data_IF_308616099655
#
_entry.id   IF_308616099655
#
_cell.length_a   1.000
_cell.length_b   1.000
_cell.length_c   1.000
_cell.angle_alpha   90.00
_cell.angle_beta   90.00
_cell.angle_gamma   90.00
#
_symmetry.space_group_name_H-M   'P 1'
#
loop_
_entity.id
_entity.type
_entity.pdbx_description
1 polymer ?
#
# COMPACT_ATOMS: atom_id res chain seq x y z
N UNK A 1 7.33 -0.76 44.40
CA UNK A 1 7.44 -1.34 43.36
C UNK A 1 6.75 -1.97 42.45
N UNK A 2 6.18 -1.00 41.34
CA UNK A 2 5.32 -2.03 40.42
C UNK A 2 5.96 -1.40 39.54
N UNK A 3 5.55 -2.59 38.29
CA UNK A 3 6.27 -3.32 36.76
C UNK A 3 5.43 -2.46 36.10
N UNK A 4 6.03 -1.52 35.11
CA UNK A 4 5.20 -1.38 34.03
C UNK A 4 5.67 -2.11 32.82
N UNK A 5 4.57 -3.00 32.82
CA UNK A 5 4.27 -3.43 31.36
C UNK A 5 4.67 -2.74 29.99
N UNK A 6 5.26 -3.40 29.36
CA UNK A 6 5.97 -3.22 27.50
C UNK A 6 4.96 -3.17 27.44
N UNK A 7 3.62 -2.94 26.38
CA UNK A 7 2.69 -3.53 25.68
C UNK A 7 3.91 -3.49 24.05
N UNK A 8 4.24 -4.56 23.47
CA UNK A 8 4.79 -5.16 22.71
C UNK A 8 3.98 -4.41 21.67
N UNK A 9 4.28 -3.65 20.24
CA UNK A 9 3.39 -3.33 19.13
C UNK A 9 3.53 -4.72 17.88
N UNK A 10 2.78 -5.33 18.13
CA UNK A 10 2.36 -6.58 17.43
C UNK A 10 2.46 -5.98 15.63
N UNK A 11 3.82 -6.35 14.84
CA UNK A 11 3.58 -6.00 13.35
C UNK A 11 2.63 -6.92 12.97
N UNK A 12 1.59 -6.84 12.45
CA UNK A 12 0.95 -7.83 11.88
C UNK A 12 1.22 -7.60 10.20
N UNK A 13 1.97 -8.58 9.62
CA UNK A 13 2.29 -8.88 8.21
C UNK A 13 0.88 -9.44 7.85
N UNK A 14 0.32 -8.70 7.15
CA UNK A 14 -0.77 -9.48 6.19
C UNK A 14 0.08 -9.55 4.68
N UNK A 15 0.55 -10.37 4.34
CA UNK A 15 0.66 -10.79 2.78
C UNK A 15 -0.40 -11.63 2.43
N UNK A 16 -1.41 -10.93 1.60
CA UNK A 16 -2.58 -11.52 0.98
C UNK A 16 -1.99 -12.19 -0.60
N UNK A 17 -1.84 -13.80 -0.53
CA UNK A 17 -1.53 -14.17 -1.64
C UNK A 17 -2.79 -14.00 -2.61
N UNK A 18 -2.93 -14.09 -3.45
CA UNK A 18 -4.05 -14.63 -4.85
C UNK A 18 -3.29 -15.10 -5.66
N UNK A 19 -4.13 -16.62 -5.44
CA UNK A 19 -3.29 -17.90 -6.47
C UNK A 19 -4.42 -17.45 -7.42
N UNK A 20 -3.92 -17.31 -8.65
CA UNK A 20 -4.79 -17.93 -10.16
C UNK A 20 -3.41 -18.96 -10.52
N UNK A 21 -5.08 -20.35 -10.09
CA UNK A 21 -4.53 -21.18 -11.25
C UNK A 21 -4.65 -21.78 -12.76
N UNK A 22 -3.47 -21.56 -13.31
CA UNK A 22 -3.65 -21.89 -14.96
C UNK A 22 -2.66 -22.68 -15.05
N UNK A 23 -3.21 -23.86 -16.02
CA UNK A 23 -2.47 -25.48 -15.99
C UNK A 23 -1.72 -24.64 -17.60
N UNK A 24 -0.30 -25.58 -17.24
CA UNK A 24 0.69 -26.15 -18.25
C UNK A 24 0.56 -25.39 -19.81
N UNK A 25 1.08 -24.71 -20.47
CA UNK A 25 2.04 -25.52 -21.85
C UNK A 25 3.46 -24.58 -21.64
N UNK A 26 4.77 -25.55 -21.98
CA UNK A 26 6.24 -25.09 -21.74
C UNK A 26 6.20 -24.31 -22.78
N UNK A 27 6.80 -23.01 -21.92
CA UNK A 27 7.96 -21.51 -22.75
C UNK A 27 8.31 -21.00 -20.86
N UNK A 28 9.58 -21.01 -20.56
CA UNK A 28 9.94 -20.32 -19.22
C UNK A 28 9.25 -18.83 -19.31
N UNK A 29 8.09 -18.41 -18.69
CA UNK A 29 7.57 -17.46 -18.97
C UNK A 29 8.68 -16.31 -17.75
N UNK A 30 9.19 -15.48 -18.13
CA UNK A 30 9.74 -14.36 -17.40
C UNK A 30 9.06 -13.94 -15.93
N UNK A 31 9.59 -14.56 -15.12
CA UNK A 31 9.30 -14.69 -13.49
C UNK A 31 8.71 -12.78 -13.28
N UNK A 32 7.60 -13.01 -13.43
CA UNK A 32 7.02 -12.09 -12.50
C UNK A 32 7.27 -11.53 -11.12
N UNK A 33 8.42 -10.43 -11.22
CA UNK A 33 8.81 -9.87 -10.05
C UNK A 33 7.19 -9.57 -9.03
N UNK A 34 6.71 -10.72 -8.32
CA UNK A 34 5.48 -10.04 -7.76
C UNK A 34 5.67 -8.86 -6.90
N UNK A 35 4.74 -7.87 -6.77
CA UNK A 35 4.79 -6.22 -6.23
C UNK A 35 4.54 -6.79 -5.04
N UNK A 36 5.79 -6.31 -4.15
CA UNK A 36 5.66 -6.45 -2.72
C UNK A 36 4.98 -5.58 -2.17
N UNK A 37 3.63 -5.24 -1.60
CA UNK A 37 3.08 -3.74 -1.50
C UNK A 37 3.10 -3.86 0.46
N UNK A 38 3.71 -3.17 1.28
CA UNK A 38 3.77 -3.20 2.66
C UNK A 38 3.45 -1.97 3.08
N UNK A 39 2.36 -2.19 4.12
CA UNK A 39 1.73 -1.17 4.91
C UNK A 39 1.81 -0.93 6.20
N UNK A 40 1.23 -0.08 6.69
CA UNK A 40 1.41 0.43 8.29
C UNK A 40 0.31 1.66 8.81
N UNK A 41 0.00 1.16 9.65
CA UNK A 41 -0.79 2.58 10.18
C UNK A 41 -0.33 3.24 11.06
N UNK A 42 -0.58 4.23 11.06
CA UNK A 42 0.03 5.43 11.85
C UNK A 42 -1.19 5.92 12.96
N UNK A 43 -0.11 6.30 13.92
CA UNK A 43 -1.25 6.91 14.77
C UNK A 43 -0.84 8.85 14.94
N UNK A 44 -2.12 9.46 15.07
CA UNK A 44 -2.07 10.93 15.05
C UNK A 44 -2.42 11.22 16.19
N UNK A 45 -1.49 11.10 17.13
CA UNK A 45 -1.79 11.41 18.00
C UNK A 45 -2.53 12.93 19.06
N UNK A 46 -2.17 13.83 18.44
CA UNK A 46 -2.80 15.41 18.41
C UNK A 46 -4.49 15.83 17.90
N UNK A 47 -4.86 14.68 16.76
CA UNK A 47 -6.42 14.99 16.18
C UNK A 47 -7.28 14.41 17.37
N UNK A 48 -7.66 15.43 18.15
CA UNK A 48 -9.08 15.16 19.00
C UNK A 48 -9.93 14.78 18.28
N UNK A 49 -10.98 13.76 19.18
CA UNK A 49 -12.15 13.46 18.70
C UNK A 49 -12.94 14.24 18.48
N UNK A 50 -14.06 14.74 17.41
CA UNK A 50 -15.01 15.49 17.32
C UNK A 50 -16.07 15.15 19.07
N UNK A 51 -16.93 16.18 19.21
CA UNK A 51 -18.07 16.11 20.17
C UNK A 51 -19.21 16.07 19.47
N UNK A 52 -20.05 14.91 19.72
CA UNK A 52 -21.39 14.33 18.91
C UNK A 52 -22.31 14.92 19.48
N UNK A 53 -23.06 15.81 18.60
CA UNK A 53 -24.42 16.56 19.70
C UNK A 53 -25.66 15.64 19.17
N UNK A 54 -25.54 14.90 17.92
CA UNK A 54 -26.89 13.43 17.85
C UNK A 54 -26.01 12.50 17.51
N UNK A 55 -26.32 11.41 18.25
CA UNK A 55 -25.93 9.65 18.07
C UNK A 55 -26.72 9.10 17.10
N UNK A 56 -26.45 8.33 16.54
CA UNK A 56 -27.10 7.17 15.60
C UNK A 56 -27.86 6.35 16.21
N UNK A 57 -27.39 6.53 17.42
CA UNK A 57 -28.46 5.17 18.32
C UNK A 57 -29.74 6.18 19.09
N UNK A 58 -29.55 7.20 18.62
CA UNK A 58 -30.81 8.13 19.51
C UNK A 58 -32.20 7.85 17.95
N UNK A 59 -31.70 7.55 16.95
CA UNK A 59 -32.30 7.48 15.82
C UNK A 59 -33.59 6.13 15.78
N UNK A 60 -34.27 6.48 15.88
CA UNK A 60 -34.90 4.49 15.78
C UNK A 60 -35.46 4.99 14.34
N UNK A 61 -35.02 3.51 13.42
CA UNK A 61 -35.35 3.05 12.53
C UNK A 61 -36.90 1.68 12.79
N UNK A 62 -37.98 2.09 12.03
CA UNK A 62 -39.02 0.97 11.91
C UNK A 62 -40.12 0.93 11.04
N UNK A 63 -41.18 0.02 11.47
CA UNK A 63 -41.96 -0.13 10.09
C UNK A 63 -41.23 -0.63 8.95
N UNK A 64 -40.51 -1.27 8.98
CA UNK A 64 -40.01 -1.82 7.71
C UNK A 64 -40.73 -2.88 7.03
N UNK A 65 -41.10 -2.16 5.86
CA UNK A 65 -41.79 -3.52 4.90
C UNK A 65 -41.34 -3.62 3.84
N UNK A 66 -40.81 -4.94 3.24
CA UNK A 66 -40.96 -5.09 1.71
C UNK A 66 -41.80 -5.34 0.65
N UNK A 67 -42.76 -5.05 -0.41
CA UNK A 67 -43.41 -5.28 -0.98
C UNK A 67 -42.93 -5.28 -2.60
N UNK A 68 -43.38 -6.36 -3.09
CA UNK A 68 -43.60 -6.81 -4.63
C UNK A 68 -44.43 -5.45 -5.03
N UNK A 69 -43.45 -4.92 -6.17
CA UNK A 69 -44.29 -4.27 -7.09
C UNK A 69 -44.76 -4.12 -8.67
N UNK A 70 -44.10 -5.38 -9.16
CA UNK A 70 -43.80 -5.55 -10.28
C UNK A 70 -43.37 -7.17 -10.53
N UNK A 71 -43.81 -7.96 -11.42
CA UNK A 71 -43.37 -9.22 -12.07
C UNK A 71 -43.23 -8.99 -13.27
N UNK A 72 -42.33 -9.39 -14.01
CA UNK A 72 -42.18 -9.69 -15.08
C UNK A 72 -41.70 -10.95 -15.94
N UNK A 73 -42.12 -12.07 -16.90
CA UNK A 73 -41.88 -12.94 -16.96
C UNK A 73 -41.34 -12.86 -18.36
N UNK A 74 -40.34 -13.80 -19.08
CA UNK A 74 -40.03 -13.65 -19.89
C UNK A 74 -39.76 -15.53 -20.85
N UNK A 75 -40.45 -15.30 -21.12
CA UNK A 75 -40.74 -16.64 -22.05
C UNK A 75 -40.06 -17.10 -23.05
N UNK A 76 -39.65 -18.44 -23.57
CA UNK A 76 -38.80 -18.70 -24.50
C UNK A 76 -40.09 -18.42 -25.95
N UNK A 77 -40.06 -18.00 -26.98
CA UNK A 77 -40.74 -18.18 -28.10
C UNK A 77 -40.47 -20.16 -28.36
N UNK A 78 -42.06 -20.19 -28.59
CA UNK A 78 -42.65 -21.90 -29.06
C UNK A 78 -42.10 -21.61 -30.92
N UNK A 79 -41.39 -21.84 -31.47
CA UNK A 79 -41.18 -22.17 -32.31
C UNK A 79 -41.75 -23.20 -33.24
N UNK A 80 -42.63 -22.78 -34.19
CA UNK A 80 -44.42 -23.39 -34.60
C UNK A 80 -43.11 -24.50 -35.41
N UNK A 81 -43.97 -25.93 -35.77
CA UNK A 81 -43.17 -26.25 -36.70
C UNK A 81 -43.23 -25.87 -37.76
N UNK A 82 -42.71 -25.77 -38.82
CA UNK A 82 -43.14 -25.05 -40.19
C UNK A 82 -43.71 -26.21 -41.20
N UNK A 83 -44.99 -26.45 -41.52
CA UNK A 83 -45.44 -26.75 -42.64
C UNK A 83 -45.11 -26.72 -43.95
N UNK A 84 -44.46 -27.56 -44.12
CA UNK A 84 -43.93 -27.52 -45.18
C UNK A 84 -44.61 -28.03 -46.25
N UNK A 85 -45.82 -26.93 -47.49
CA UNK A 85 -46.09 -26.80 -48.33
C UNK A 85 -45.85 -26.12 -49.34
N UNK A 86 -45.17 -26.31 -50.31
CA UNK A 86 -45.49 -25.96 -51.77
C UNK A 86 -44.57 -25.95 -52.98
N UNK A 87 -44.39 -26.53 -54.13
CA UNK A 87 -43.90 -26.32 -54.56
C UNK A 87 -44.25 -25.35 -55.63
N UNK A 88 -43.17 -25.05 -56.39
CA UNK A 88 -43.33 -24.27 -57.69
C UNK A 88 -41.85 -23.87 -57.95
N UNK A 89 -41.75 -25.09 -59.90
CA UNK A 89 -41.11 -25.02 -60.47
C UNK A 89 -40.60 -23.30 -61.30
N UNK A 90 -39.36 -22.72 -61.54
CA UNK A 90 -39.62 -21.98 -62.52
C UNK A 90 -37.66 -22.29 -62.50
N UNK A 91 -37.01 -22.53 -63.31
CA UNK A 91 -36.00 -22.35 -64.45
C UNK A 91 -34.91 -21.23 -64.69
N UNK A 92 -34.03 -21.34 -64.34
CA UNK A 92 -32.58 -20.51 -65.35
C UNK A 92 -31.68 -19.19 -64.59
N UNK A 93 -30.95 -19.47 -64.40
CA UNK A 93 -29.68 -19.53 -65.11
C UNK A 93 -28.42 -19.14 -64.70
N UNK A 94 -27.26 -20.30 -64.60
CA UNK A 94 -26.08 -20.10 -65.13
C UNK A 94 -25.17 -19.11 -64.72
N UNK A 95 -23.93 -19.19 -64.44
CA UNK A 95 -22.58 -19.15 -64.26
C UNK A 95 -21.74 -19.41 -63.20
N UNK A 96 -20.71 -20.31 -63.57
CA UNK A 96 -19.24 -20.87 -63.63
C UNK A 96 -18.89 -19.96 -62.42
N UNK A 97 -17.21 -20.36 -61.69
CA UNK A 97 -16.55 -21.12 -62.08
C UNK A 97 -16.06 -21.54 -60.37
N UNK A 98 -15.88 -23.07 -60.25
CA UNK A 98 -13.94 -23.68 -60.07
C UNK A 98 -13.90 -23.08 -58.94
N UNK A 99 -12.97 -23.57 -58.30
CA UNK A 99 -11.74 -24.62 -58.41
C UNK A 99 -11.93 -25.78 -57.12
N UNK A 100 -11.77 -26.47 -56.61
CA UNK A 100 -10.92 -27.95 -56.20
C UNK A 100 -10.07 -27.72 -54.69
N UNK A 101 -9.90 -29.27 -54.69
CA UNK A 101 -9.50 -30.45 -54.61
C UNK A 101 -9.85 -31.34 -53.01
N UNK A 102 -10.36 -32.69 -53.72
CA UNK A 102 -9.60 -33.66 -53.34
C UNK A 102 -9.54 -34.00 -52.00
N UNK A 103 -9.82 -35.45 -51.41
CA UNK A 103 -9.38 -36.25 -51.29
C UNK A 103 -9.93 -37.26 -49.99
N UNK A 104 -10.69 -38.12 -49.52
CA UNK A 104 -10.80 -39.33 -49.91
C UNK A 104 -11.65 -40.82 -48.94
N UNK A 105 -12.16 -41.46 -49.76
CA UNK A 105 -12.54 -42.70 -49.07
C UNK A 105 -12.20 -43.54 -47.82
N UNK A 106 -13.15 -44.13 -47.14
CA UNK A 106 -13.51 -45.30 -47.36
C UNK A 106 -14.83 -46.06 -46.89
N UNK A 107 -16.12 -46.38 -47.34
CA UNK A 107 -16.56 -47.77 -47.42
C UNK A 107 -16.17 -48.53 -45.90
N UNK A 108 -17.47 -49.18 -45.30
CA UNK A 108 -17.73 -50.59 -45.87
C UNK A 108 -19.01 -51.12 -45.40
N UNK A 109 -20.19 -52.02 -46.03
CA UNK A 109 -21.27 -52.37 -45.57
C UNK A 109 -21.27 -53.50 -44.90
N UNK A 110 -22.50 -53.30 -43.92
CA UNK A 110 -23.00 -55.07 -44.58
C UNK A 110 -24.59 -54.90 -43.95
N UNK A 111 -25.52 -55.08 -44.78
CA UNK A 111 -26.54 -56.23 -44.81
C UNK A 111 -27.15 -56.49 -43.56
N UNK A 112 -28.64 -56.36 -43.47
CA UNK A 112 -29.51 -57.37 -44.18
C UNK A 112 -30.51 -57.21 -43.04
N UNK A 113 -32.20 -57.64 -43.37
CA UNK A 113 -32.93 -58.09 -43.37
C UNK A 113 -33.90 -57.05 -42.78
N UNK A 114 -35.27 -57.56 -43.55
CA UNK A 114 -36.62 -57.13 -43.46
C UNK A 114 -37.26 -57.79 -42.61
N UNK A 115 -38.25 -57.13 -41.43
CA UNK A 115 -39.91 -57.65 -41.08
C UNK A 115 -40.73 -56.11 -41.34
N UNK A 116 -41.80 -56.54 -41.97
CA UNK A 116 -42.77 -56.20 -41.95
C UNK A 116 -43.10 -56.34 -40.65
N UNK A 117 -44.32 -55.30 -40.13
CA UNK A 117 -45.44 -55.13 -39.45
C UNK A 117 -46.20 -53.68 -39.02
N UNK A 118 -47.23 -53.94 -39.45
CA UNK A 118 -48.62 -52.88 -39.21
C UNK A 118 -48.63 -51.72 -38.06
N UNK A 119 -48.92 -50.85 -38.96
CA UNK A 119 -49.21 -49.10 -38.45
C UNK A 119 -50.48 -49.50 -37.86
N UNK A 120 -50.09 -49.11 -36.42
CA UNK A 120 -51.09 -49.02 -35.35
C UNK A 120 -50.92 -47.22 -35.60
N UNK A 121 -51.97 -46.11 -35.62
CA UNK A 121 -52.34 -45.07 -35.58
C UNK A 121 -52.36 -44.66 -34.30
N UNK A 122 -51.51 -44.30 -32.92
CA UNK A 122 -51.66 -43.73 -31.76
C UNK A 122 -51.76 -42.58 -32.03
N UNK A 123 -52.62 -41.49 -31.88
CA UNK A 123 -52.66 -40.43 -31.85
C UNK A 123 -52.77 -39.67 -30.42
N UNK A 124 -51.32 -39.73 -30.18
CA UNK A 124 -51.39 -39.11 -28.88
C UNK A 124 -51.51 -37.49 -28.86
N UNK A 125 -52.67 -37.17 -27.98
CA UNK A 125 -52.37 -35.66 -27.70
C UNK A 125 -51.53 -35.21 -27.58
N UNK A 126 -50.70 -34.51 -27.86
CA UNK A 126 -49.59 -33.68 -27.59
C UNK A 126 -49.69 -32.98 -26.63
N UNK A 127 -50.20 -32.80 -25.32
CA UNK A 127 -50.70 -31.47 -24.14
C UNK A 127 -49.56 -30.88 -24.76
N UNK A 128 -50.17 -29.32 -24.98
CA UNK A 128 -49.27 -27.66 -25.03
C UNK A 128 -47.98 -27.59 -24.22
N UNK A 129 -46.64 -28.43 -24.52
CA UNK A 129 -45.81 -27.65 -24.31
C UNK A 129 -45.81 -26.48 -23.50
N UNK A 130 -45.43 -26.00 -22.64
CA UNK A 130 -45.45 -25.09 -21.70
C UNK A 130 -44.32 -24.19 -21.73
N UNK A 131 -44.66 -22.95 -22.34
CA UNK A 131 -42.97 -22.40 -22.96
C UNK A 131 -41.99 -22.05 -22.03
N UNK A 132 -40.83 -22.93 -21.92
CA UNK A 132 -39.60 -22.30 -20.72
C UNK A 132 -39.50 -21.19 -20.58
N UNK A 133 -39.67 -20.70 -19.43
CA UNK A 133 -39.10 -19.50 -18.43
C UNK A 133 -37.42 -19.29 -18.63
N UNK A 134 -37.34 -18.17 -19.32
CA UNK A 134 -35.90 -17.65 -19.70
C UNK A 134 -35.69 -17.02 -18.33
N UNK A 135 -36.32 -16.14 -17.98
CA UNK A 135 -36.34 -14.83 -16.84
C UNK A 135 -37.42 -14.75 -16.00
N UNK A 136 -37.05 -14.36 -14.74
CA UNK A 136 -38.22 -13.51 -13.89
C UNK A 136 -37.57 -12.80 -13.38
N UNK A 137 -37.91 -11.57 -13.58
CA UNK A 137 -37.52 -10.26 -12.94
C UNK A 137 -39.05 -9.72 -12.16
N UNK A 138 -38.25 -9.92 -10.72
CA UNK A 138 -39.48 -9.32 -9.73
C UNK A 138 -38.90 -7.48 -9.29
N UNK A 139 -39.40 -6.41 -9.17
CA UNK A 139 -39.31 -5.57 -8.81
C UNK A 139 -39.84 -4.77 -7.31
N UNK A 140 -39.25 -4.62 -6.36
CA UNK A 140 -39.52 -4.88 -4.93
C UNK A 140 -39.37 -3.58 -4.74
N UNK A 141 -40.05 -3.14 -3.60
CA UNK A 141 -40.11 -1.66 -2.81
C UNK A 141 -40.06 -2.12 -1.58
N UNK A 142 -38.68 -1.02 -0.93
CA UNK A 142 -38.62 -1.18 0.35
C UNK A 142 -38.98 0.24 1.05
N UNK A 143 -40.04 0.16 2.04
CA UNK A 143 -40.41 1.38 2.88
C UNK A 143 -40.11 1.13 4.46
N UNK A 144 -39.81 2.08 4.58
CA UNK A 144 -39.20 2.44 6.44
C UNK A 144 -39.39 3.66 7.00
N UNK A 145 -39.57 3.79 8.13
CA UNK A 145 -39.90 5.18 8.56
C UNK A 145 -38.88 5.07 9.81
N UNK A 146 -38.24 6.58 9.97
CA UNK A 146 -36.94 7.16 10.72
C UNK A 146 -37.55 8.17 11.88
N UNK A 147 -37.70 7.84 12.68
CA UNK A 147 -37.53 8.74 13.83
C UNK A 147 -36.17 9.84 14.30
N UNK A 148 -36.05 10.76 14.66
CA UNK A 148 -35.18 11.65 15.04
C UNK A 148 -35.83 11.75 16.78
N UNK A 149 -34.81 11.06 18.14
CA UNK A 149 -35.07 11.22 19.36
C UNK A 149 -34.25 11.79 20.17
N UNK A 150 -33.40 12.33 19.31
CA UNK A 150 -32.43 13.30 19.84
C UNK A 150 -32.80 14.86 20.33
N UNK A 151 -32.81 15.52 20.86
CA UNK A 151 -32.46 17.16 21.52
C UNK A 151 -32.58 18.17 19.94
N UNK A 152 -31.50 17.19 19.01
CA UNK A 152 -30.92 18.51 18.22
C UNK A 152 -31.50 17.91 16.98
N UNK A 153 -31.45 18.80 15.92
CA UNK A 153 -31.55 18.58 14.36
C UNK A 153 -30.61 17.63 13.64
N UNK A 154 -31.11 16.84 12.88
CA UNK A 154 -30.24 16.42 11.58
C UNK A 154 -30.27 16.95 10.74
N UNK A 155 -29.13 17.16 10.47
CA UNK A 155 -29.06 17.49 8.69
C UNK A 155 -29.20 17.21 7.88
N UNK A 156 -28.82 15.82 7.54
CA UNK A 156 -28.52 14.60 6.61
C UNK A 156 -28.09 13.16 7.45
N UNK A 157 -29.31 12.27 7.21
CA UNK A 157 -29.06 10.98 7.63
C UNK A 157 -29.54 9.70 6.44
N UNK A 158 -27.99 8.81 6.82
CA UNK A 158 -27.76 7.79 5.54
C UNK A 158 -28.23 6.78 6.26
N UNK A 159 -29.09 5.76 5.70
CA UNK A 159 -29.70 4.39 6.30
C UNK A 159 -28.77 3.41 4.86
N UNK A 160 -27.96 2.61 5.27
CA UNK A 160 -27.96 1.50 4.40
C UNK A 160 -28.33 0.07 4.56
N UNK A 161 -28.75 -0.73 3.93
CA UNK A 161 -29.41 -2.05 4.24
C UNK A 161 -28.95 -2.85 2.94
N UNK A 162 -29.69 -4.60 3.07
CA UNK A 162 -29.58 -5.55 2.16
C UNK A 162 -30.80 -5.92 2.02
N UNK A 163 -30.89 -6.43 0.75
CA UNK A 163 -32.46 -7.26 0.66
C UNK A 163 -31.91 -7.87 -0.88
N UNK A 164 -32.61 -9.28 -0.64
CA UNK A 164 -31.95 -9.84 -1.91
C UNK A 164 -30.93 -9.97 -2.36
N UNK A 165 -29.55 -10.07 -1.48
CA UNK A 165 -27.97 -9.01 -1.98
C UNK A 165 -27.64 -8.00 -2.59
N UNK A 166 -28.85 -7.48 -3.10
CA UNK A 166 -29.08 -5.87 -3.62
C UNK A 166 -28.64 -4.72 -2.13
N UNK A 167 -27.58 -4.21 -2.00
CA UNK A 167 -27.50 -2.83 -0.76
C UNK A 167 -28.47 -2.26 -1.45
N UNK A 168 -29.24 -1.09 -0.79
CA UNK A 168 -29.73 -0.35 -0.50
C UNK A 168 -29.61 0.99 0.24
N UNK A 169 -29.42 2.04 -0.49
CA UNK A 169 -29.42 3.39 0.28
C UNK A 169 -30.63 4.27 0.51
N UNK A 170 -30.74 4.45 1.67
CA UNK A 170 -32.03 5.70 2.12
C UNK A 170 -31.50 6.89 2.60
N UNK A 171 -32.09 8.25 2.19
CA UNK A 171 -31.17 9.47 2.81
C UNK A 171 -32.38 10.33 2.82
N UNK A 172 -32.07 10.91 4.11
CA UNK A 172 -33.09 11.94 4.61
C UNK A 172 -32.42 13.44 4.92
N UNK A 173 -33.22 14.67 4.78
CA UNK A 173 -32.16 15.65 4.94
C UNK A 173 -33.33 16.34 5.97
N UNK A 174 -32.80 17.36 6.75
CA UNK A 174 -33.40 18.20 7.54
C UNK A 174 -34.30 17.71 8.66
N UNK A 175 -34.13 16.48 9.30
CA UNK A 175 -35.11 15.65 10.15
C UNK A 175 -34.68 16.46 11.30
N UNK A 176 -36.19 17.15 11.89
CA UNK A 176 -36.19 17.94 13.06
C UNK A 176 -36.29 16.95 13.95
N UNK A 177 -35.88 18.03 15.37
CA UNK A 177 -35.86 16.51 16.24
C UNK A 177 -37.48 16.17 16.94
N UNK A 178 -37.21 15.36 17.83
CA UNK A 178 -38.88 14.56 17.82
C UNK A 178 -39.78 13.99 16.76
N UNK A 179 -39.38 14.18 15.24
CA UNK A 179 -40.29 14.34 14.01
C UNK A 179 -39.73 12.94 13.54
N UNK A 180 -40.65 12.18 12.47
CA UNK A 180 -40.67 11.34 11.96
C UNK A 180 -40.65 11.72 10.48
N UNK A 181 -39.76 10.62 9.49
CA UNK A 181 -39.96 10.94 8.13
C UNK A 181 -39.85 9.53 7.20
N UNK A 182 -40.71 9.25 6.29
CA UNK A 182 -41.04 7.74 5.84
C UNK A 182 -40.08 7.94 4.47
N UNK A 183 -39.36 6.75 4.42
CA UNK A 183 -38.31 6.37 3.36
C UNK A 183 -38.52 5.14 2.80
N UNK A 184 -38.18 5.64 1.14
CA UNK A 184 -38.99 3.98 0.13
C UNK A 184 -37.50 4.24 -0.46
N UNK A 185 -37.25 3.15 -1.37
CA UNK A 185 -36.40 2.74 -2.40
C UNK A 185 -36.73 1.31 -3.07
N UNK A 186 -37.21 1.12 -4.56
CA UNK A 186 -37.03 0.12 -5.31
C UNK A 186 -35.74 -0.29 -5.83
N UNK A 187 -35.96 -1.77 -5.98
CA UNK A 187 -34.51 -2.31 -6.75
C UNK A 187 -35.08 -3.99 -7.35
N UNK A 188 -34.95 -4.09 -8.01
CA UNK A 188 -34.91 -5.60 -8.96
C UNK A 188 -33.77 -6.65 -8.74
N UNK A 189 -34.47 -7.79 -8.90
CA UNK A 189 -34.13 -9.16 -8.92
C UNK A 189 -34.31 -10.06 -10.11
N UNK A 190 -33.64 -10.48 -10.72
CA UNK A 190 -33.93 -11.97 -11.78
C UNK A 190 -33.37 -13.03 -11.55
N UNK A 191 -34.14 -13.97 -12.03
CA UNK A 191 -33.63 -15.25 -11.81
C UNK A 191 -34.79 -16.47 -12.95
N UNK A 192 -34.32 -17.64 -12.49
CA UNK A 192 -35.14 -18.39 -13.71
C UNK A 192 -36.28 -19.24 -12.77
N UNK A 193 -35.97 -19.10 -11.12
CA UNK A 193 -37.06 -19.64 -10.51
C UNK A 193 -37.59 -18.18 -9.53
N UNK A 194 -39.11 -18.98 -9.32
CA UNK A 194 -39.70 -18.29 -8.16
C UNK A 194 -39.30 -17.75 -6.94
N UNK A 195 -39.09 -16.78 -6.06
CA UNK A 195 -38.81 -16.39 -5.14
C UNK A 195 -39.72 -15.85 -3.82
N UNK A 196 -38.94 -16.34 -2.58
CA UNK A 196 -40.08 -15.25 -1.81
C UNK A 196 -39.51 -14.00 -1.74
N UNK A 197 -40.04 -13.14 -0.74
CA UNK A 197 -40.25 -12.06 -0.60
C UNK A 197 -38.79 -11.43 0.46
N UNK A 198 -37.77 -10.97 -0.50
CA UNK A 198 -36.58 -10.80 0.22
C UNK A 198 -36.66 -9.93 1.60
N UNK A 199 -35.99 -10.55 2.80
CA UNK A 199 -36.28 -9.43 3.65
C UNK A 199 -34.50 -8.25 3.91
N UNK A 200 -35.76 -7.00 4.93
CA UNK A 200 -34.73 -6.19 4.11
C UNK A 200 -33.73 -5.89 5.62
N UNK A 201 -32.29 -6.12 5.83
CA UNK A 201 -31.41 -5.95 6.70
C UNK A 201 -30.54 -4.25 6.83
N UNK A 202 -30.85 -3.95 8.22
CA UNK A 202 -30.38 -2.41 8.34
C UNK A 202 -29.24 -2.80 8.59
N UNK A 203 -27.80 -2.50 7.76
CA UNK A 203 -26.11 -2.32 8.13
C UNK A 203 -25.60 -1.23 8.72
N UNK A 204 -26.08 0.27 8.42
CA UNK A 204 -24.96 1.12 8.84
C UNK A 204 -26.40 2.03 8.31
N UNK A 205 -26.31 3.05 9.89
CA UNK A 205 -27.05 4.51 9.91
C UNK A 205 -26.03 5.60 10.18
N UNK A 206 -25.74 6.49 9.27
CA UNK A 206 -25.38 7.81 9.53
C UNK A 206 -26.10 9.17 9.79
N UNK A 207 -25.64 9.81 10.71
CA UNK A 207 -26.72 10.79 11.25
C UNK A 207 -25.34 11.97 11.20
N UNK A 208 -25.98 13.40 10.34
CA UNK A 208 -25.08 14.45 10.17
C UNK A 208 -25.96 15.40 11.21
N UNK A 209 -25.13 15.97 12.55
CA UNK A 209 -25.66 16.92 12.54
C UNK A 209 -24.43 18.06 13.70
N UNK A 210 -24.86 18.98 13.26
CA UNK A 210 -23.88 20.30 13.79
C UNK A 210 -22.20 20.08 13.53
N UNK A 211 -22.22 19.93 11.79
CA UNK A 211 -20.75 19.68 11.80
C UNK A 211 -19.72 17.99 12.32
N UNK A 212 -20.52 17.14 12.91
CA UNK A 212 -20.36 15.65 13.31
C UNK A 212 -21.17 15.22 12.01
N UNK A 213 -20.79 13.94 12.08
CA UNK A 213 -21.40 12.76 11.88
C UNK A 213 -21.00 11.49 13.14
N UNK A 214 -22.18 10.86 13.39
CA UNK A 214 -22.31 9.39 14.21
C UNK A 214 -22.88 8.45 13.71
N UNK A 215 -21.99 7.26 13.49
CA UNK A 215 -22.35 5.92 12.70
C UNK A 215 -22.73 4.78 13.49
N UNK A 216 -23.86 4.25 13.51
CA UNK A 216 -24.05 3.15 14.03
C UNK A 216 -24.06 1.94 13.20
N UNK A 217 -23.49 0.69 13.32
CA UNK A 217 -23.37 -0.67 12.61
C UNK A 217 -24.40 -1.49 13.22
N UNK A 218 -25.08 -2.11 12.76
CA UNK A 218 -25.89 -3.10 13.40
C UNK A 218 -25.68 -4.61 13.68
N UNK A 219 -24.75 -4.43 12.83
CA UNK A 219 -24.42 -6.52 12.88
C UNK A 219 -23.33 -6.52 14.19
N UNK A 220 -22.80 -5.40 14.62
CA UNK A 220 -21.68 -5.13 15.84
C UNK A 220 -22.27 -4.17 16.93
N UNK A 221 -23.24 -3.55 16.75
CA UNK A 221 -23.98 -2.68 17.78
C UNK A 221 -23.24 -1.29 17.69
N UNK A 222 -21.92 -1.31 17.24
CA UNK A 222 -21.05 -0.24 17.34
C UNK A 222 -21.38 0.94 16.68
N UNK A 223 -21.03 1.68 17.89
CA UNK A 223 -21.54 3.66 17.87
C UNK A 223 -20.36 4.28 17.19
N UNK A 224 -19.85 5.24 16.45
CA UNK A 224 -18.64 5.84 16.32
C UNK A 224 -19.04 7.24 15.68
N UNK A 225 -18.34 8.23 15.55
CA UNK A 225 -18.75 9.63 15.73
C UNK A 225 -17.02 9.99 14.95
N UNK A 226 -17.45 11.04 13.98
CA UNK A 226 -16.60 11.81 13.20
C UNK A 226 -17.06 13.14 12.71
N UNK A 227 -15.98 13.53 11.64
CA UNK A 227 -16.58 14.94 11.30
C UNK A 227 -17.71 15.01 10.00
N UNK A 228 -18.48 15.72 10.10
CA UNK A 228 -19.83 15.57 9.23
C UNK A 228 -19.79 16.17 7.96
N UNK A 229 -18.41 16.81 7.56
CA UNK A 229 -18.12 17.79 6.29
C UNK A 229 -16.99 16.36 5.86
N UNK A 230 -17.25 15.85 4.67
CA UNK A 230 -16.56 15.37 3.71
C UNK A 230 -14.35 15.54 4.17
N UNK A 231 -14.43 14.76 4.59
CA UNK A 231 -12.58 15.45 4.61
C UNK A 231 -12.53 15.37 3.11
N UNK A 232 -11.69 16.67 2.54
CA UNK A 232 -11.37 16.39 1.58
C UNK A 232 -9.80 17.16 1.17
N UNK A 233 -9.15 16.48 2.45
CA UNK A 233 -8.10 16.61 2.54
C UNK A 233 -6.54 15.69 2.35
N UNK A 234 -5.79 15.27 2.16
CA UNK A 234 -5.53 14.10 2.00
C UNK A 234 -3.92 14.03 3.17
N UNK A 235 -3.70 12.89 3.92
CA UNK A 235 -2.71 12.84 4.76
C UNK A 235 -1.44 13.51 3.98
N UNK A 236 -0.73 14.25 5.04
CA UNK A 236 0.84 14.76 4.29
C UNK A 236 1.58 13.55 4.94
N UNK A 237 2.57 13.28 3.67
CA UNK A 237 3.64 12.14 3.78
C UNK A 237 4.96 13.33 4.25
N UNK A 238 5.13 12.76 5.51
CA UNK A 238 6.45 13.04 5.43
C UNK A 238 7.57 12.61 5.78
N UNK A 239 9.22 13.11 5.83
CA UNK A 239 10.07 12.37 6.19
C UNK A 239 11.20 12.34 4.89
N UNK A 240 12.23 10.88 4.54
CA UNK A 240 12.66 10.52 3.78
C UNK A 240 11.81 10.42 2.42
N UNK A 241 11.09 11.51 2.26
CA UNK A 241 9.94 11.69 0.54
C UNK A 241 10.85 12.60 -0.05
N UNK A 242 10.88 12.52 -1.40
CA UNK A 242 10.81 13.51 -2.21
C UNK A 242 12.05 14.17 -2.29
N UNK A 243 12.41 14.99 -2.73
CA UNK A 243 13.89 15.45 -2.40
C UNK A 243 14.80 14.91 -0.93
N UNK A 244 14.13 14.93 0.19
CA UNK A 244 14.64 14.61 1.23
C UNK A 244 14.47 12.81 1.50
N UNK A 245 14.65 12.52 0.68
CA UNK A 245 14.98 11.02 0.51
C UNK A 245 16.28 10.80 0.09
N UNK A 246 17.03 11.69 -0.50
CA UNK A 246 18.57 11.56 -1.11
C UNK A 246 19.10 12.98 -1.31
N UNK A 247 20.35 13.18 -1.39
CA UNK A 247 21.61 13.88 -1.17
C UNK A 247 22.57 13.93 -2.60
N UNK A 248 22.43 14.36 -4.21
CA UNK A 248 22.92 14.52 -5.18
C UNK A 248 22.17 13.63 -5.68
N UNK A 249 22.94 12.44 -5.91
CA UNK A 249 22.25 10.42 -6.40
C UNK A 249 22.13 10.18 -5.42
N UNK A 250 22.88 9.73 -4.03
CA UNK A 250 22.53 9.47 -3.42
C UNK A 250 21.62 9.25 -2.03
N UNK A 251 20.87 8.03 -2.43
CA UNK A 251 19.90 7.75 -1.76
C UNK A 251 20.47 7.37 0.05
N UNK A 252 19.73 8.28 1.05
CA UNK A 252 19.66 8.08 2.68
C UNK A 252 19.35 6.55 2.60
N UNK A 253 18.84 5.82 1.94
CA UNK A 253 18.12 4.61 2.48
C UNK A 253 18.59 3.75 1.90
N UNK A 254 19.51 2.62 2.60
CA UNK A 254 19.70 1.64 1.74
C UNK A 254 18.86 0.25 1.95
N UNK A 255 18.95 -0.88 1.41
CA UNK A 255 18.20 -1.98 1.81
C UNK A 255 18.84 -3.36 0.23
N UNK A 256 19.39 -4.36 1.49
CA UNK A 256 20.50 -5.00 1.38
C UNK A 256 19.30 -6.29 0.90
N UNK A 257 19.91 -7.01 -0.70
CA UNK A 257 18.91 -7.57 -1.32
C UNK A 257 18.58 -9.04 0.03
N UNK A 258 19.81 -9.14 0.66
CA UNK A 258 19.00 -10.20 1.99
C UNK A 258 17.76 -9.97 2.82
N UNK A 259 17.89 -8.53 3.47
CA UNK A 259 16.98 -7.84 4.13
C UNK A 259 15.38 -7.39 3.49
N UNK A 260 15.11 -7.55 2.36
CA UNK A 260 14.22 -7.14 1.58
C UNK A 260 12.93 -7.34 2.59
N UNK A 261 12.38 -8.33 2.55
CA UNK A 261 11.35 -8.72 3.31
C UNK A 261 11.23 -8.17 4.90
N UNK A 262 12.97 -8.01 5.41
CA UNK A 262 12.89 -7.69 6.82
C UNK A 262 13.31 -6.38 7.20
N UNK A 263 13.18 -5.24 6.36
CA UNK A 263 13.43 -4.13 6.07
C UNK A 263 12.08 -3.31 6.57
N UNK A 264 12.61 -2.43 7.31
CA UNK A 264 11.29 -1.24 7.52
C UNK A 264 11.47 -0.31 7.04
N UNK A 265 10.65 -0.24 5.59
CA UNK A 265 10.13 0.84 4.75
C UNK A 265 9.47 1.87 5.24
N UNK A 266 9.42 2.30 6.90
CA UNK A 266 8.18 3.11 7.33
C UNK A 266 9.13 3.67 8.87
N UNK A 267 10.37 3.51 8.92
CA UNK A 267 11.37 4.05 9.98
C UNK A 267 12.04 5.10 9.65
N UNK A 268 11.34 6.01 8.95
CA UNK A 268 12.04 7.47 8.43
C UNK A 268 11.09 8.42 7.92
N UNK A 269 10.47 7.58 7.78
CA UNK A 269 8.47 8.02 7.34
C UNK A 269 7.47 7.82 7.94
N UNK A 270 6.19 9.35 7.69
CA UNK A 270 5.58 9.56 8.84
C UNK A 270 4.40 10.00 7.62
N UNK A 271 3.27 9.71 8.22
CA UNK A 271 1.88 10.32 7.49
C UNK A 271 0.88 10.65 8.81
N UNK A 272 0.39 12.50 8.51
CA UNK A 272 -0.45 12.66 9.54
C UNK A 272 -1.66 13.26 8.34
N UNK A 273 -3.04 13.58 9.12
CA UNK A 273 -4.12 13.95 8.46
C UNK A 273 -4.17 14.63 9.83
N UNK A 274 -5.05 16.19 8.76
CA UNK A 274 -5.48 17.06 9.80
C UNK A 274 -6.95 16.38 11.09
N UNK A 275 -7.80 15.72 10.45
CA UNK A 275 -8.55 14.71 10.97
C UNK A 275 -8.63 13.41 11.78
N UNK A 276 -7.70 12.62 10.99
CA UNK A 276 -7.64 11.23 11.48
C UNK A 276 -6.81 11.08 11.92
N UNK A 277 -6.99 10.34 13.41
CA UNK A 277 -6.26 10.01 14.41
C UNK A 277 -5.41 8.66 13.86
N UNK A 278 -6.06 7.93 12.69
CA UNK A 278 -5.14 6.78 12.14
C UNK A 278 -4.83 6.85 10.83
N UNK A 279 -3.97 7.15 10.26
CA UNK A 279 -3.73 6.87 8.59
C UNK A 279 -2.84 5.34 8.43
N UNK A 280 -3.53 5.17 7.25
CA UNK A 280 -2.87 3.95 6.85
C UNK A 280 -2.13 4.23 5.48
N UNK A 281 -0.69 4.10 6.30
CA UNK A 281 0.76 4.31 5.32
C UNK A 281 0.97 2.88 4.21
N UNK A 282 1.01 3.06 2.69
CA UNK A 282 1.90 1.73 2.57
C UNK A 282 2.53 2.42 1.45
N UNK A 283 3.75 1.08 0.89
CA UNK A 283 4.87 1.57 0.09
C UNK A 283 4.45 0.28 -1.13
N UNK A 284 5.12 0.87 -1.94
CA UNK A 284 4.81 -0.02 -3.38
C UNK A 284 6.55 0.03 -4.10
N UNK A 285 6.92 -0.83 -3.97
CA UNK A 285 8.72 -1.61 -4.19
C UNK A 285 8.10 -2.20 -5.24
N UNK A 286 7.00 -2.45 -6.36
CA UNK A 286 7.01 -3.10 -7.38
C UNK A 286 8.29 -3.18 -8.60
N UNK A 287 8.83 -1.60 -8.53
CA UNK A 287 9.35 -1.57 -9.42
C UNK A 287 11.19 -1.58 -8.94
N UNK A 288 11.44 -2.26 -7.93
CA UNK A 288 12.98 -2.22 -7.33
C UNK A 288 13.45 -3.61 -7.95
N UNK A 289 14.43 -3.82 -8.19
CA UNK A 289 15.22 -5.15 -8.68
C UNK A 289 15.96 -5.30 -7.62
N UNK A 290 15.90 -5.85 -6.52
CA UNK A 290 16.31 -6.33 -4.84
C UNK A 290 17.63 -7.54 -5.25
N UNK A 291 17.71 -7.36 -6.53
CA UNK A 291 19.06 -8.96 -6.81
C UNK A 291 19.84 -8.00 -7.79
N UNK A 292 19.37 -6.70 -8.02
CA UNK A 292 20.67 -6.02 -9.02
C UNK A 292 20.98 -4.92 -7.97
N UNK A 293 21.91 -4.52 -7.81
CA UNK A 293 22.96 -3.09 -7.28
C UNK A 293 22.53 -1.89 -8.18
N UNK A 294 22.06 -0.51 -7.14
CA UNK A 294 21.28 0.28 -7.97
C UNK A 294 20.50 1.47 -7.27
N UNK A 295 20.46 2.44 -7.52
CA UNK A 295 19.19 3.06 -7.20
C UNK A 295 18.05 3.25 -7.97
N UNK A 296 16.67 2.80 -6.75
CA UNK A 296 15.44 2.74 -7.19
C UNK A 296 14.32 4.09 -6.96
N UNK A 297 13.32 3.80 -7.46
CA UNK A 297 12.47 4.70 -6.55
C UNK A 297 10.81 4.07 -6.02
N UNK A 298 10.38 4.08 -4.81
CA UNK A 298 9.83 3.72 -4.67
C UNK A 298 8.29 4.45 -4.49
N UNK A 299 7.18 4.27 -4.28
CA UNK A 299 5.83 4.87 -3.84
C UNK A 299 5.47 5.10 -2.49
N UNK A 300 5.18 6.09 -1.83
CA UNK A 300 4.57 5.66 -0.50
C UNK A 300 2.86 6.48 -0.80
N UNK A 301 2.24 5.60 -0.16
CA UNK A 301 0.55 6.43 -0.59
C UNK A 301 0.21 6.23 0.82
N UNK A 302 -0.38 7.32 1.57
CA UNK A 302 -0.95 7.32 2.43
C UNK A 302 -2.74 7.92 2.02
N UNK A 303 -3.62 7.12 2.87
CA UNK A 303 -4.74 7.32 2.77
C UNK A 303 -5.75 7.58 3.91
N UNK A 304 -6.60 8.44 3.97
CA UNK A 304 -7.31 8.53 5.17
C UNK A 304 -8.58 8.12 5.03
N UNK A 305 -9.48 8.19 6.05
CA UNK A 305 -10.89 7.12 6.51
C UNK A 305 -11.69 7.65 5.44
N UNK A 306 -11.84 8.88 4.70
CA UNK A 306 -12.49 9.83 3.69
C UNK A 306 -12.27 9.55 2.45
N UNK A 307 -11.42 8.47 2.37
CA UNK A 307 -10.90 8.18 0.91
C UNK A 307 -9.64 8.89 0.05
N UNK A 308 -9.49 10.14 1.24
CA UNK A 308 -8.39 10.92 -0.06
C UNK A 308 -7.21 10.04 0.22
N UNK A 309 -6.32 10.33 -0.76
CA UNK A 309 -5.22 9.48 -0.91
C UNK A 309 -3.49 10.51 -1.24
N UNK A 310 -2.74 10.59 -0.91
CA UNK A 310 -1.54 11.32 -0.86
C UNK A 310 -0.54 10.71 -1.45
N UNK A 311 0.14 10.75 -2.51
CA UNK A 311 1.65 10.13 -2.83
C UNK A 311 2.56 10.72 -2.88
N UNK A 312 3.81 10.30 -2.54
CA UNK A 312 5.30 10.57 -2.50
C UNK A 312 5.98 9.89 -3.15
N UNK A 313 6.97 9.68 -3.99
CA UNK A 313 7.94 8.97 -4.09
C UNK A 313 9.72 9.36 -3.13
N UNK A 314 10.66 8.05 -2.66
CA UNK A 314 11.55 8.12 -2.65
C UNK A 314 12.39 7.84 -3.27
N UNK A 315 13.76 8.10 -3.52
CA UNK A 315 14.56 7.06 -3.59
C UNK A 315 15.67 6.23 -2.43
N UNK A 316 15.72 4.89 -3.17
CA UNK A 316 16.36 3.89 -1.95
C UNK A 316 17.97 3.30 -2.72
N UNK A 317 18.86 3.19 -2.04
CA UNK A 317 19.66 2.48 -2.88
C UNK A 317 19.61 0.57 -2.63
N UNK A 318 19.86 -0.09 -3.55
CA UNK A 318 19.44 -1.32 -3.59
C UNK A 318 21.39 -2.14 -3.52
N UNK A 319 21.38 -2.65 -2.34
CA UNK A 319 23.23 -3.36 -2.49
C UNK A 319 23.05 -5.20 -2.37
N UNK A 320 23.92 -5.73 -3.16
CA UNK A 320 23.68 -7.17 -3.04
C UNK A 320 25.14 -7.43 -2.13
N UNK A 321 24.45 -7.84 -1.46
CA UNK A 321 25.92 -8.57 -0.34
C UNK A 321 27.08 -8.83 -0.87
N UNK A 322 28.29 -8.27 -0.60
CA UNK A 322 29.15 -8.82 -0.81
C UNK A 322 30.23 -8.85 0.29
N UNK A 323 31.80 -8.85 -0.18
CA UNK A 323 32.99 -9.03 0.67
C UNK A 323 33.11 -8.16 1.79
N UNK A 324 33.20 -7.02 1.61
CA UNK A 324 32.34 -5.41 2.23
C UNK A 324 31.42 -5.58 3.14
N UNK A 325 30.63 -6.01 2.76
CA UNK A 325 29.53 -6.49 3.39
C UNK A 325 29.54 -7.20 5.08
N UNK A 326 29.90 -8.38 4.39
CA UNK A 326 30.39 -9.53 5.28
C UNK A 326 31.64 -9.24 6.43
N UNK A 327 32.75 -8.50 5.85
CA UNK A 327 33.70 -7.84 6.86
C UNK A 327 32.82 -6.55 7.95
N UNK A 328 31.92 -5.85 7.01
CA UNK A 328 30.67 -5.10 8.42
C UNK A 328 30.49 -5.47 9.34
N UNK A 329 29.59 -6.93 8.69
CA UNK A 329 28.92 -7.44 9.57
C UNK A 329 29.62 -8.06 10.85
N UNK A 330 31.01 -8.41 10.69
CA UNK A 330 31.89 -9.37 11.59
C UNK A 330 32.47 -8.14 12.37
N UNK A 331 32.50 -6.96 11.96
CA UNK A 331 32.99 -5.52 13.14
C UNK A 331 31.98 -5.77 13.80
N UNK A 332 30.32 -5.25 13.02
CA UNK A 332 29.42 -4.71 13.88
C UNK A 332 28.85 -5.66 14.68
N UNK A 333 29.28 -7.09 14.66
CA UNK A 333 28.50 -8.44 15.56
C UNK A 333 29.39 -8.00 16.84
N UNK A 334 30.91 -7.13 16.75
CA UNK A 334 31.21 -7.22 18.32
C UNK A 334 31.34 -6.20 18.69
N UNK A 335 30.73 -4.56 17.90
CA UNK A 335 30.97 -3.67 18.49
C UNK A 335 29.39 -2.67 18.78
N UNK A 336 28.40 -3.20 18.41
CA UNK A 336 26.83 -3.04 18.87
C UNK A 336 26.30 -3.94 19.03
N UNK A 337 25.08 -3.58 19.20
CA UNK A 337 23.79 -4.96 19.76
C UNK A 337 22.33 -4.22 18.93
N UNK A 338 21.72 -5.52 18.60
CA UNK A 338 20.71 -4.79 17.77
C UNK A 338 19.22 -3.88 17.88
N UNK A 339 19.23 -3.85 19.76
CA UNK A 339 17.94 -2.77 20.23
C UNK A 339 18.93 -1.52 20.28
N UNK A 340 20.36 -1.14 20.38
CA UNK A 340 20.43 0.13 20.75
C UNK A 340 19.92 0.78 19.72
N UNK A 341 20.12 2.40 20.24
CA UNK A 341 19.50 3.77 19.61
C UNK A 341 20.48 3.72 18.38
N UNK A 342 20.33 4.27 17.53
CA UNK A 342 21.29 4.98 16.19
C UNK A 342 22.67 5.71 16.38
N UNK A 343 22.05 6.26 17.49
CA UNK A 343 23.11 7.59 18.45
C UNK A 343 24.09 6.44 19.45
N UNK A 344 23.79 5.68 19.81
CA UNK A 344 24.46 4.67 20.22
C UNK A 344 25.56 3.64 19.40
N UNK A 345 24.68 2.90 18.49
CA UNK A 345 25.23 2.33 17.50
C UNK A 345 26.69 2.92 16.72
N UNK A 346 26.14 4.51 16.22
CA UNK A 346 27.16 5.41 15.41
C UNK A 346 28.23 5.95 16.49
N UNK A 347 27.79 6.02 17.65
CA UNK A 347 28.94 6.31 19.04
C UNK A 347 30.23 5.09 19.03
N UNK A 348 29.62 3.99 18.74
CA UNK A 348 30.41 3.03 18.62
C UNK A 348 31.26 2.43 17.31
N UNK A 349 30.81 3.37 16.52
CA UNK A 349 31.44 2.67 15.39
C UNK A 349 32.25 3.81 14.71
N UNK A 350 31.78 5.00 15.46
CA UNK A 350 32.96 6.08 16.02
C UNK A 350 34.13 5.29 16.55
N UNK A 351 34.49 5.21 17.57
CA UNK A 351 35.15 4.66 18.19
C UNK A 351 36.04 3.42 17.56
N UNK A 352 35.53 2.70 17.45
CA UNK A 352 35.82 1.59 16.25
C UNK A 352 36.83 1.76 15.10
N UNK A 353 36.26 2.87 14.49
CA UNK A 353 36.90 3.46 13.34
C UNK A 353 37.97 4.07 13.49
N UNK A 354 37.76 5.06 14.58
CA UNK A 354 38.93 5.98 15.20
C UNK A 354 39.90 4.91 15.91
N UNK A 355 39.92 3.89 16.29
CA UNK A 355 40.44 3.10 16.43
C UNK A 355 41.36 2.25 15.69
N UNK A 356 40.70 1.53 14.83
CA UNK A 356 41.51 0.57 13.88
C UNK A 356 41.82 0.95 12.90
N UNK A 357 42.03 2.45 12.19
CA UNK A 357 42.98 3.00 11.07
C UNK A 357 43.81 4.10 11.88
N UNK A 358 45.14 3.54 11.36
CA UNK A 358 46.70 4.37 11.34
C UNK A 358 46.45 5.63 10.18
N UNK A 359 46.96 6.76 10.51
CA UNK A 359 46.94 7.73 9.69
C UNK A 359 47.91 7.66 8.65
N UNK A 360 48.08 7.26 7.89
CA UNK A 360 49.32 7.03 6.63
C UNK A 360 49.69 8.27 5.50
N UNK A 361 48.58 8.87 5.42
CA UNK A 361 48.41 9.97 4.26
C UNK A 361 48.19 9.37 2.75
N UNK A 362 47.70 8.37 2.76
CA UNK A 362 46.99 7.18 1.24
C UNK A 362 46.51 6.38 1.40
N UNK A 363 45.31 6.80 0.34
CA UNK A 363 44.44 5.72 0.39
C UNK A 363 44.03 5.61 -1.55
N UNK A 364 43.30 4.78 -1.63
CA UNK A 364 42.86 4.42 -3.18
C UNK A 364 41.64 5.51 -3.32
N UNK A 365 41.71 6.22 -4.31
CA UNK A 365 40.49 6.69 -4.40
C UNK A 365 39.63 6.45 -5.91
N UNK A 366 40.02 5.74 -6.34
CA UNK A 366 38.63 4.82 -7.50
C UNK A 366 37.09 4.17 -6.91
N UNK A 367 37.66 4.00 -5.88
CA UNK A 367 36.25 3.19 -5.15
C UNK A 367 35.87 3.46 -3.96
N UNK A 368 35.01 4.44 -3.21
CA UNK A 368 34.85 4.08 -1.59
C UNK A 368 34.22 2.80 -1.29
N UNK A 369 33.86 1.83 -1.55
CA UNK A 369 33.88 0.45 -1.03
C UNK A 369 34.92 -0.39 -1.40
N UNK A 370 36.23 -0.18 -2.38
CA UNK A 370 37.10 -1.02 -2.48
C UNK A 370 38.24 -0.42 -1.10
N UNK A 371 38.30 1.01 -0.95
CA UNK A 371 38.86 1.91 0.12
C UNK A 371 38.43 1.64 1.58
N UNK A 372 37.09 1.29 1.68
CA UNK A 372 36.43 0.79 2.95
C UNK A 372 37.04 -0.65 3.21
N UNK A 373 36.88 -1.28 2.27
CA UNK A 373 37.77 -2.86 1.96
C UNK A 373 38.93 -3.08 2.76
N UNK A 374 39.69 -2.22 2.30
CA UNK A 374 41.25 -2.29 2.38
C UNK A 374 41.01 -1.60 3.73
N UNK A 375 40.71 -0.40 4.46
CA UNK A 375 40.69 0.30 5.25
C UNK A 375 39.95 -0.46 7.11
N UNK A 376 39.02 -1.77 6.68
CA UNK A 376 38.82 -2.82 7.44
C UNK A 376 39.73 -3.35 7.47
N UNK A 377 40.60 -4.03 6.54
CA UNK A 377 41.39 -5.46 6.57
C UNK A 377 42.65 -4.90 6.81
N UNK A 378 43.51 -3.94 6.14
CA UNK A 378 44.29 -3.23 6.87
C UNK A 378 44.80 -2.46 8.07
N UNK A 379 43.73 -1.75 8.47
CA UNK A 379 43.40 -0.87 9.37
C UNK A 379 44.62 0.46 8.78
N UNK A 380 44.69 0.84 7.75
CA UNK A 380 45.31 1.90 7.38
C UNK A 380 45.00 2.91 5.96
N UNK A 381 45.21 4.10 6.47
CA UNK A 381 45.09 5.02 4.80
C UNK A 381 44.83 6.81 5.62
N UNK A 382 44.22 7.48 4.59
CA UNK A 382 44.16 8.54 4.93
C UNK A 382 42.42 9.22 5.61
N UNK A 383 41.86 10.24 5.57
CA UNK A 383 40.90 10.71 6.00
C UNK A 383 39.26 10.41 4.90
N UNK A 384 39.93 9.67 3.44
CA UNK A 384 38.98 9.38 3.01
C UNK A 384 38.73 7.84 3.53
N UNK A 385 39.99 7.06 3.88
CA UNK A 385 40.20 6.01 4.41
C UNK A 385 38.84 5.61 5.71
N UNK A 386 39.57 6.83 6.45
CA UNK A 386 38.74 7.00 7.59
C UNK A 386 37.15 7.42 7.17
N UNK A 387 36.78 8.50 6.29
CA UNK A 387 34.80 8.45 5.79
C UNK A 387 34.84 7.44 5.35
N UNK A 388 35.50 5.81 4.36
CA UNK A 388 34.82 5.22 3.69
C UNK A 388 34.29 3.91 4.41
N UNK A 389 35.47 3.68 5.75
CA UNK A 389 35.31 2.72 6.63
C UNK A 389 33.91 2.72 7.39
N UNK A 390 33.79 4.17 8.18
CA UNK A 390 32.58 4.86 8.48
C UNK A 390 31.22 4.98 8.09
N UNK A 391 31.39 4.81 6.57
CA UNK A 391 30.22 4.72 5.59
C UNK A 391 29.93 3.61 5.46
N UNK A 392 30.39 2.54 5.18
CA UNK A 392 30.46 1.29 5.14
C UNK A 392 29.82 0.92 6.48
N UNK A 393 30.04 0.51 7.81
CA UNK A 393 29.53 0.27 8.82
C UNK A 393 28.24 1.20 9.27
N UNK A 394 28.05 2.23 9.25
CA UNK A 394 26.78 3.33 9.15
C UNK A 394 25.45 3.05 8.27
N UNK A 395 26.15 2.54 7.03
CA UNK A 395 24.66 1.89 6.28
C UNK A 395 24.81 0.62 6.28
N UNK A 396 25.52 -0.26 6.78
CA UNK A 396 25.27 -1.78 6.94
C UNK A 396 24.43 -1.85 8.28
N UNK A 397 24.75 -1.16 9.40
CA UNK A 397 24.08 -0.76 10.32
C UNK A 397 22.59 -0.13 10.15
N UNK A 398 22.37 0.22 9.32
CA UNK A 398 20.90 0.91 9.01
C UNK A 398 20.51 2.67 9.29
N UNK A 399 21.73 2.95 9.63
CA UNK A 399 21.68 4.21 9.83
C UNK A 399 22.40 5.41 8.86
N UNK A 400 21.29 6.03 7.88
CA UNK A 400 21.42 6.76 6.84
C UNK A 400 22.64 7.72 7.07
N UNK A 401 23.62 8.04 5.74
CA UNK A 401 24.59 8.43 6.11
C UNK A 401 24.80 9.63 4.71
N UNK A 402 25.69 10.47 4.58
CA UNK A 402 25.94 11.12 3.40
C UNK A 402 27.38 11.28 3.82
N UNK A 403 27.58 12.01 2.38
CA UNK A 403 29.13 12.42 2.15
C UNK A 403 29.36 13.56 2.38
N UNK A 404 30.45 14.29 3.07
CA UNK A 404 30.68 15.98 3.01
C UNK A 404 32.12 15.61 2.78
N UNK A 405 32.64 17.01 1.94
CA UNK A 405 33.58 16.79 1.62
C UNK A 405 33.90 18.44 2.02
N UNK A 406 35.21 18.78 2.34
CA UNK A 406 35.76 20.00 2.28
C UNK A 406 36.03 20.69 0.95
N UNK A 407 35.52 22.07 1.17
CA UNK A 407 35.61 23.05 0.37
C UNK A 407 36.44 24.32 -0.17
N UNK A 408 37.08 24.41 0.58
CA UNK A 408 38.30 25.38 0.81
C UNK A 408 39.13 24.98 2.01
N UNK A 409 40.45 25.58 2.01
CA UNK A 409 41.80 24.66 2.58
C UNK A 409 42.68 24.16 1.96
N UNK A 410 43.34 24.17 2.37
CA UNK A 410 44.87 23.10 1.85
C UNK A 410 44.03 21.33 1.71
N UNK A 411 44.84 20.78 0.70
CA UNK A 411 44.17 19.13 0.33
C UNK A 411 42.34 19.10 0.65
N UNK A 412 42.33 17.47 0.33
CA UNK A 412 40.80 17.55 0.59
C UNK A 412 40.55 16.67 1.81
N UNK A 413 39.25 16.43 2.48
CA UNK A 413 39.37 15.73 3.13
C UNK A 413 37.73 15.21 3.30
N UNK A 414 37.50 14.62 3.56
CA UNK A 414 36.34 13.97 3.74
C UNK A 414 35.54 13.02 5.05
N UNK A 415 34.22 13.27 5.02
CA UNK A 415 33.60 13.27 6.05
C UNK A 415 32.46 12.19 6.35
N UNK A 416 31.37 11.75 7.14
CA UNK A 416 30.21 11.45 6.84
C UNK A 416 29.39 12.98 7.79
N UNK A 417 27.97 13.14 7.22
CA UNK A 417 27.35 13.31 8.05
C UNK A 417 26.02 11.97 8.62
N UNK A 418 25.85 11.85 9.85
CA UNK A 418 25.06 10.15 10.49
C UNK A 418 23.66 10.88 10.92
N UNK A 419 22.51 10.57 10.30
CA UNK A 419 20.99 10.40 10.67
C UNK A 419 20.83 9.84 11.92
N UNK A 420 20.89 10.72 12.93
CA UNK A 420 20.47 10.17 14.54
C UNK A 420 19.37 11.08 15.05
N UNK A 421 18.59 10.69 16.00
CA UNK A 421 17.57 11.41 16.64
C UNK A 421 16.76 12.19 15.66
N UNK A 422 16.54 11.82 14.70
CA UNK A 422 15.45 12.88 13.91
C UNK A 422 15.88 13.97 12.89
N UNK A 423 17.58 13.80 12.83
CA UNK A 423 18.62 14.51 12.07
C UNK A 423 19.65 13.90 11.82
N UNK A 424 20.59 14.66 10.28
CA UNK A 424 22.11 15.06 10.61
C UNK A 424 22.93 15.67 10.84
N UNK A 425 23.67 14.68 11.69
CA UNK A 425 24.99 15.61 12.42
C UNK A 425 26.11 15.03 11.92
N UNK A 426 27.20 15.70 11.87
CA UNK A 426 28.55 15.44 11.19
C UNK A 426 29.17 14.52 12.41
N UNK A 427 30.03 13.70 11.31
CA UNK A 427 30.78 12.23 12.07
C UNK A 427 31.92 12.09 10.81
N UNK A 428 33.02 12.55 11.66
CA UNK A 428 34.28 12.44 11.29
C UNK A 428 35.63 11.71 12.00
N UNK A 429 35.57 10.55 11.72
CA UNK A 429 36.61 9.69 12.78
C UNK A 429 37.74 9.83 12.24
N UNK A 430 38.44 10.88 11.62
CA UNK A 430 40.03 10.68 11.31
C UNK A 430 40.45 11.83 12.10
N UNK A 431 41.58 11.25 12.61
CA UNK A 431 42.11 12.27 14.00
C UNK A 431 42.56 13.84 13.14
N UNK A 432 42.53 14.62 13.83
CA UNK A 432 43.36 15.92 13.33
C UNK A 432 44.48 16.33 14.38
N UNK A 433 45.50 17.28 14.10
CA UNK A 433 46.76 17.54 14.39
C UNK A 433 46.18 18.19 15.98
N UNK A 434 45.22 19.18 15.10
CA UNK A 434 44.36 20.14 16.64
C UNK A 434 44.03 19.54 17.61
N UNK A 435 43.64 18.14 17.60
CA UNK A 435 42.72 17.38 18.17
C UNK A 435 41.20 17.42 17.89
N UNK A 436 40.65 17.38 18.86
CA UNK A 436 38.84 16.89 18.41
C UNK A 436 38.62 15.43 18.51
N UNK A 437 37.02 15.52 18.89
CA UNK A 437 36.36 14.38 18.95
C UNK A 437 35.13 14.94 18.17
N UNK A 438 34.84 14.20 16.92
CA UNK A 438 34.44 15.10 15.63
C UNK A 438 32.47 13.65 15.93
N UNK A 439 32.46 13.33 16.95
CA UNK A 439 31.38 12.21 16.73
C UNK A 439 29.69 12.77 16.99
N UNK A 440 28.81 12.86 15.95
CA UNK A 440 27.17 13.63 15.77
C UNK A 440 27.55 14.62 16.31
N UNK A 441 28.46 15.98 15.99
CA UNK A 441 28.59 17.35 16.30
C UNK A 441 27.70 18.35 15.10
N UNK A 442 27.36 19.39 16.20
CA UNK A 442 26.23 20.00 15.15
C UNK A 442 27.23 20.72 13.98
N UNK A 443 26.32 21.44 13.07
CA UNK A 443 26.93 22.63 12.22
C UNK A 443 27.69 23.89 13.43
N UNK A 444 27.14 23.99 14.32
CA UNK A 444 27.33 25.43 14.85
C UNK A 444 28.99 25.14 15.49
N UNK A 445 28.89 23.37 16.65
CA UNK A 445 29.85 22.82 17.04
C UNK A 445 31.16 23.03 16.04
N UNK A 446 30.94 22.81 14.59
CA UNK A 446 32.23 22.45 13.89
C UNK A 446 32.79 23.63 12.94
N UNK A 447 31.72 24.62 12.72
CA UNK A 447 32.10 25.79 12.40
C UNK A 447 33.11 26.17 12.85
N UNK A 448 32.78 26.58 14.60
CA UNK A 448 33.32 27.21 15.47
C UNK A 448 34.82 26.45 15.47
N UNK A 449 34.89 25.40 15.77
CA UNK A 449 36.00 24.37 15.93
C UNK A 449 36.85 24.80 14.82
N UNK A 450 36.40 24.69 13.38
CA UNK A 450 37.18 25.11 12.38
C UNK A 450 37.69 26.78 12.25
N UNK A 451 36.95 27.48 13.07
CA UNK A 451 37.08 29.02 12.95
C UNK A 451 38.22 29.47 13.90
N UNK A 452 38.43 28.57 14.83
CA UNK A 452 39.41 28.91 16.23
C UNK A 452 40.30 27.92 16.38
N UNK A 453 40.31 26.58 16.42
CA UNK A 453 41.31 25.60 16.78
C UNK A 453 41.47 24.77 16.19
N UNK A 454 40.96 24.63 14.61
CA UNK A 454 41.14 23.60 13.30
C UNK A 454 41.38 23.98 12.14
N UNK A 455 41.33 25.28 12.03
CA UNK A 455 42.66 25.41 10.82
C UNK A 455 41.77 25.80 9.60
N UNK A 456 40.50 25.86 9.21
CA UNK A 456 39.74 25.69 8.81
C UNK A 456 39.65 24.12 7.96
N UNK A 457 39.73 23.58 9.29
CA UNK A 457 39.99 22.13 8.61
C UNK A 457 38.24 21.15 7.98
N UNK A 458 37.31 22.17 8.38
CA UNK A 458 36.03 21.68 7.99
C UNK A 458 35.02 22.34 7.41
N UNK A 459 34.93 23.12 6.31
CA UNK A 459 34.38 24.06 5.09
C UNK A 459 33.71 23.06 4.42
N UNK A 460 32.69 23.24 4.25
CA UNK A 460 31.67 22.50 3.37
C UNK A 460 30.99 23.29 2.15
N UNK A 461 29.98 22.93 1.72
CA UNK A 461 29.19 23.24 1.23
C UNK A 461 27.60 23.65 1.64
N UNK A 462 27.52 24.46 2.77
CA UNK A 462 26.24 24.10 3.41
C UNK A 462 25.26 24.44 3.01
N UNK A 463 25.33 25.15 1.78
CA UNK A 463 23.44 25.13 1.39
C UNK A 463 23.54 23.18 0.48
N UNK A 464 24.55 22.68 0.49
CA UNK A 464 23.54 21.35 -0.34
C UNK A 464 23.67 20.17 0.58
N UNK A 465 23.91 20.58 1.66
CA UNK A 465 23.94 19.53 3.08
C UNK A 465 22.47 19.59 3.85
N UNK A 466 22.00 18.99 4.46
CA UNK A 466 21.03 18.60 5.27
C UNK A 466 21.96 20.06 6.53
N UNK A 467 21.30 20.58 7.10
CA UNK A 467 21.42 21.37 8.17
C UNK A 467 21.23 20.70 9.56
N UNK A 468 22.21 20.45 10.35
CA UNK A 468 22.26 19.88 11.87
C UNK A 468 21.07 20.45 12.70
N UNK A 469 20.46 19.58 13.65
CA UNK A 469 19.52 20.34 14.75
C UNK A 469 20.50 21.10 15.64
N UNK A 470 19.76 21.96 16.33
CA UNK A 470 20.32 22.50 17.03
C UNK A 470 20.89 22.02 18.58
N UNK A 471 20.33 20.64 18.86
CA UNK A 471 20.52 19.90 20.09
C UNK A 471 21.85 19.18 19.91
N UNK A 472 22.69 19.53 20.47
CA UNK A 472 24.03 19.30 21.26
C UNK A 472 23.77 17.70 21.69
N UNK A 473 24.80 16.73 20.90
CA UNK A 473 24.90 15.51 21.28
C UNK A 473 25.85 14.78 22.07
N UNK A 474 27.49 15.34 21.47
CA UNK A 474 28.55 15.46 22.41
C UNK A 474 29.52 16.24 21.94
N UNK A 475 30.37 16.86 23.00
CA UNK A 475 31.52 17.99 22.47
C UNK A 475 32.51 17.85 21.60
N UNK A 476 32.99 18.47 20.96
CA UNK A 476 34.43 18.45 20.37
C UNK A 476 35.43 17.91 20.97
N UNK A 477 35.33 18.99 22.63
CA UNK A 477 36.81 19.07 23.23
C UNK A 477 35.63 18.36 24.74
#
# INVERSE_FOLDING_TARGET
MRKKGMKKAAIVLAATMVFSLFSEAGMAAPQTVQAATYQKTIKNKSVKKPEVLVRADEVKVFSIKVKEVDKQIQEAEIKQPETSADTQISTEENTQQEEETTETTEITETTGENNSVEAIENTQETEPQKPEIISITYRYKVSLNVKNKAKADIRKLVLTGKAGGKTLTFTAKNLKAGKTVSLSKSFELTGKTERDLPEFQCQKLQVYAKGMVSTYRYASGKLSSDYATPDKKAPVISGFVGKNSYNGNIPYQTVYSDQEKSYDYFKYVDAKDNRDAKVTLKVDTSKVNFKKKGTYTITYMAEDKAGNVSKKTAKIAVRVNDSLDQMADTVLGRIIKKDWSNQKKATAIYNYTRGHIAYTGNSNKSSWEKEASNGLRYGRGDCFTYYCVSRALLTRAGIPNIEVTRVQGYGHHWWNMAYVNGGFYHFDTCPLKAGGRFCLVTDAQLKHYSATVGGRSHIWAYSQKPKSPKKVLSSIF
#
